data_IF_417518869121
#
_entry.id   IF_417518869121
#
_cell.length_a   1.000
_cell.length_b   1.000
_cell.length_c   1.000
_cell.angle_alpha   90.00
_cell.angle_beta   90.00
_cell.angle_gamma   90.00
#
_symmetry.space_group_name_H-M   'P 1'
#
loop_
_entity.id
_entity.type
_entity.pdbx_description
1 polymer ?
#
# COMPACT_ATOMS: atom_id res chain seq x y z
N UNK A 1 -20.99 26.25 -16.28
CA UNK A 1 -20.71 25.26 -14.84
C UNK A 1 -19.19 24.92 -15.19
N UNK A 2 -18.47 24.93 -14.48
CA UNK A 2 -17.17 24.50 -14.52
C UNK A 2 -16.92 22.96 -13.88
N UNK A 3 -16.58 21.88 -14.25
CA UNK A 3 -16.42 20.64 -14.08
C UNK A 3 -14.87 20.18 -14.20
N UNK A 4 -14.72 19.91 -12.81
CA UNK A 4 -13.43 19.40 -13.20
C UNK A 4 -12.73 18.02 -12.65
N UNK A 5 -12.63 17.37 -13.84
CA UNK A 5 -13.03 16.34 -14.44
C UNK A 5 -11.14 15.24 -14.23
N UNK A 6 -11.63 13.84 -13.50
CA UNK A 6 -10.59 13.04 -13.65
C UNK A 6 -11.09 12.04 -14.55
N UNK A 7 -9.92 12.12 -14.84
CA UNK A 7 -9.77 11.20 -16.60
C UNK A 7 -9.35 9.88 -15.93
N UNK A 8 -8.70 9.38 -14.98
CA UNK A 8 -8.86 8.55 -14.66
C UNK A 8 -6.60 8.08 -15.75
N UNK A 9 -6.19 6.94 -15.08
CA UNK A 9 -4.60 6.80 -15.76
C UNK A 9 -4.39 6.16 -17.13
N UNK A 10 -5.48 5.38 -17.16
CA UNK A 10 -5.97 4.94 -18.93
C UNK A 10 -7.66 5.64 -19.39
N UNK A 11 -7.58 5.44 -20.93
CA UNK A 11 -8.92 5.56 -21.32
C UNK A 11 -9.70 4.42 -21.05
N UNK A 12 -9.40 3.48 -20.72
CA UNK A 12 -10.00 2.61 -20.04
C UNK A 12 -11.00 2.48 -18.41
N UNK A 13 -9.96 3.34 -18.13
CA UNK A 13 -10.26 3.80 -16.77
C UNK A 13 -10.80 4.81 -15.82
N UNK A 14 -11.05 5.61 -17.34
CA UNK A 14 -11.95 6.57 -17.26
C UNK A 14 -13.64 6.35 -16.92
N UNK A 15 -13.93 7.06 -15.80
CA UNK A 15 -15.91 6.70 -15.39
C UNK A 15 -16.44 6.71 -16.28
N UNK A 16 -17.67 6.53 -16.59
CA UNK A 16 -18.71 7.03 -17.30
C UNK A 16 -19.27 8.70 -17.10
N UNK A 17 -18.86 8.60 -15.90
CA UNK A 17 -19.41 10.41 -15.26
C UNK A 17 -18.53 11.00 -16.06
N UNK A 18 -17.23 11.00 -15.88
CA UNK A 18 -15.69 11.89 -16.42
C UNK A 18 -16.23 12.09 -17.95
N UNK A 19 -16.85 10.63 -19.00
CA UNK A 19 -16.78 10.80 -20.19
C UNK A 19 -18.32 12.07 -20.32
N UNK A 20 -19.09 11.61 -19.82
CA UNK A 20 -20.13 12.21 -19.96
C UNK A 20 -20.33 13.95 -20.00
N UNK A 21 -19.00 14.16 -18.89
CA UNK A 21 -18.48 15.42 -18.60
C UNK A 21 -17.66 16.00 -19.66
N UNK A 22 -17.05 15.45 -20.42
CA UNK A 22 -16.18 16.34 -21.05
C UNK A 22 -17.12 16.12 -22.60
N UNK A 23 -17.96 15.21 -22.73
CA UNK A 23 -18.55 15.17 -24.05
C UNK A 23 -19.22 16.27 -23.92
N UNK A 24 -20.24 17.11 -22.72
CA UNK A 24 -21.12 18.17 -22.67
C UNK A 24 -20.68 19.46 -22.24
N UNK A 25 -19.13 19.57 -22.39
CA UNK A 25 -18.30 20.42 -22.72
C UNK A 25 -17.85 21.05 -23.57
N UNK A 26 -18.19 22.70 -23.46
CA UNK A 26 -18.05 23.21 -24.93
C UNK A 26 -16.20 23.71 -24.96
N UNK A 27 -15.95 23.91 -23.93
CA UNK A 27 -13.94 23.79 -23.71
C UNK A 27 -13.17 23.28 -22.71
N UNK A 28 -12.32 22.48 -23.12
CA UNK A 28 -11.65 21.36 -22.46
C UNK A 28 -10.38 22.29 -21.81
N UNK A 29 -9.71 21.86 -20.84
CA UNK A 29 -8.29 22.68 -20.11
C UNK A 29 -7.96 21.58 -19.45
N UNK A 30 -6.65 21.45 -19.76
CA UNK A 30 -6.03 20.49 -19.40
C UNK A 30 -4.31 20.61 -19.39
N UNK A 31 -3.32 19.99 -19.19
CA UNK A 31 -2.05 19.29 -19.49
C UNK A 31 -1.64 18.77 -20.98
N UNK A 32 -0.88 19.26 -21.50
CA UNK A 32 -1.20 18.65 -23.36
C UNK A 32 -1.11 17.15 -22.86
N UNK A 33 -0.49 16.65 -22.08
CA UNK A 33 -0.39 15.03 -21.96
C UNK A 33 -1.31 14.16 -22.00
N UNK A 34 -2.47 15.13 -21.19
CA UNK A 34 -4.15 14.46 -20.40
C UNK A 34 -4.96 14.67 -21.84
N UNK A 35 -4.95 15.96 -22.21
CA UNK A 35 -5.60 16.12 -24.10
C UNK A 35 -5.08 15.05 -24.77
N UNK A 36 -3.87 14.96 -24.74
CA UNK A 36 -3.66 13.51 -25.88
C UNK A 36 -3.71 12.53 -25.75
N UNK A 37 -4.56 12.26 -24.24
CA UNK A 37 -5.19 10.88 -23.76
C UNK A 37 -6.64 10.67 -24.54
N UNK A 38 -7.13 11.76 -24.69
CA UNK A 38 -8.80 11.76 -25.19
C UNK A 38 -9.26 12.80 -26.02
N UNK A 39 -7.74 12.70 -27.52
CA UNK A 39 -8.00 13.41 -28.28
C UNK A 39 -9.38 13.34 -29.30
N UNK A 40 -9.52 11.70 -29.11
CA UNK A 40 -10.96 11.08 -30.00
C UNK A 40 -12.21 11.29 -29.50
N UNK A 41 -12.76 12.03 -28.56
CA UNK A 41 -13.50 12.28 -27.94
C UNK A 41 -14.19 13.82 -27.85
N UNK A 42 -12.88 14.96 -28.30
CA UNK A 42 -12.92 16.03 -28.23
C UNK A 42 -13.19 16.83 -29.13
N UNK A 43 -13.11 16.41 -30.36
CA UNK A 43 -13.12 16.89 -31.85
C UNK A 43 -14.12 17.96 -31.78
N UNK A 44 -13.86 18.77 -32.28
CA UNK A 44 -14.70 20.15 -33.03
C UNK A 44 -15.18 21.29 -31.82
N UNK A 45 -14.60 20.83 -30.16
CA UNK A 45 -14.26 21.78 -28.81
C UNK A 45 -13.33 22.23 -29.15
N UNK A 46 -13.68 23.54 -28.04
CA UNK A 46 -12.13 24.44 -27.93
C UNK A 46 -11.29 23.89 -26.88
N UNK A 47 -10.11 23.73 -27.39
CA UNK A 47 -9.19 23.10 -26.22
C UNK A 47 -8.38 23.92 -26.05
N UNK A 48 -8.03 23.87 -24.64
CA UNK A 48 -6.56 24.82 -24.28
C UNK A 48 -5.88 24.03 -23.28
N UNK A 49 -4.67 23.83 -24.04
CA UNK A 49 -3.20 23.23 -23.68
C UNK A 49 -2.75 24.03 -23.21
N UNK A 50 -1.88 23.60 -21.78
CA UNK A 50 -1.12 24.87 -20.89
C UNK A 50 -0.18 23.55 -20.79
N UNK A 51 1.25 24.64 -20.28
CA UNK A 51 2.40 23.37 -19.66
C UNK A 51 2.61 22.95 -18.22
N UNK A 52 3.97 21.96 -18.15
CA UNK A 52 3.56 22.00 -16.32
C UNK A 52 4.57 23.33 -15.55
N UNK A 53 3.57 23.21 -14.42
CA UNK A 53 3.72 24.71 -13.61
C UNK A 53 2.98 25.67 -14.09
N UNK A 54 1.88 25.64 -14.83
CA UNK A 54 0.90 26.48 -15.07
C UNK A 54 -0.48 26.07 -14.60
N UNK A 55 -0.50 25.45 -13.19
CA UNK A 55 -1.44 25.36 -12.61
C UNK A 55 -2.72 26.29 -12.60
N UNK A 56 -2.17 27.78 -11.93
CA UNK A 56 -2.87 28.18 -11.48
C UNK A 56 -3.53 28.93 -12.68
N UNK A 57 -3.09 29.23 -13.84
CA UNK A 57 -2.96 29.89 -14.93
C UNK A 57 -4.45 29.13 -15.66
N UNK A 58 -3.97 27.89 -15.46
CA UNK A 58 -5.22 26.88 -15.99
C UNK A 58 -6.72 27.28 -15.32
N UNK A 59 -6.66 27.17 -14.06
CA UNK A 59 -7.97 27.75 -13.21
C UNK A 59 -8.29 29.12 -13.53
N UNK A 60 -7.46 30.22 -13.74
CA UNK A 60 -7.75 31.07 -13.80
C UNK A 60 -8.63 31.05 -15.47
N UNK A 61 -7.89 30.21 -16.39
CA UNK A 61 -8.64 30.44 -17.75
C UNK A 61 -10.06 29.72 -17.66
N UNK A 62 -10.30 28.62 -16.83
CA UNK A 62 -11.07 27.72 -16.53
C UNK A 62 -12.37 29.05 -15.98
N UNK A 63 -12.16 29.98 -14.87
CA UNK A 63 -13.01 30.46 -14.39
C UNK A 63 -13.74 31.59 -15.80
N UNK A 64 -12.46 32.20 -16.70
CA UNK A 64 -12.90 33.15 -17.75
C UNK A 64 -13.95 32.69 -18.64
N UNK A 65 -13.60 31.58 -19.17
CA UNK A 65 -14.44 30.92 -20.26
C UNK A 65 -15.34 30.29 -19.72
N UNK A 66 -15.80 30.32 -18.70
CA UNK A 66 -17.20 30.01 -17.55
C UNK A 66 -17.68 31.02 -17.52
N UNK A 67 -17.27 32.83 -17.44
CA UNK A 67 -17.66 33.59 -17.50
C UNK A 67 -18.10 34.57 -18.65
N UNK A 68 -17.22 33.32 -19.78
CA UNK A 68 -18.05 33.67 -21.58
C UNK A 68 -19.41 32.87 -21.55
N UNK A 69 -19.71 32.29 -20.56
CA UNK A 69 -20.98 31.24 -20.56
C UNK A 69 -20.48 30.09 -21.12
N UNK A 70 -19.37 29.41 -21.59
CA UNK A 70 -19.07 28.11 -22.04
C UNK A 70 -19.19 26.89 -20.70
N UNK A 71 -19.49 26.00 -20.80
CA UNK A 71 -19.71 24.73 -20.10
C UNK A 71 -17.43 24.24 -19.90
N UNK A 72 -17.05 24.18 -19.53
CA UNK A 72 -16.15 23.88 -18.89
C UNK A 72 -15.56 22.73 -18.58
N UNK A 73 -14.70 21.84 -18.96
CA UNK A 73 -14.29 20.70 -18.58
C UNK A 73 -12.53 21.37 -18.03
N UNK A 74 -12.01 21.34 -17.17
CA UNK A 74 -10.58 21.29 -16.23
C UNK A 74 -10.21 19.55 -15.90
N UNK A 75 -10.02 19.53 -16.72
CA UNK A 75 -9.13 18.00 -16.33
C UNK A 75 -8.19 17.59 -15.53
N UNK A 76 -7.23 16.69 -15.08
CA UNK A 76 -6.71 16.19 -13.87
C UNK A 76 -6.44 14.26 -14.76
N UNK A 77 -5.08 14.29 -14.78
CA UNK A 77 -4.70 12.81 -14.60
C UNK A 77 -5.16 12.17 -13.46
N UNK A 78 -5.47 10.96 -13.28
CA UNK A 78 -5.94 9.87 -12.61
C UNK A 78 -7.40 10.95 -11.49
N UNK A 79 -7.39 11.39 -10.07
CA UNK A 79 -8.22 11.63 -9.84
C UNK A 79 -7.95 13.51 -9.30
N UNK A 80 -8.82 14.45 -9.39
CA UNK A 80 -8.44 15.90 -9.58
C UNK A 80 -8.48 16.24 -7.94
N UNK A 81 -8.60 15.17 -6.97
CA UNK A 81 -8.46 15.66 -5.51
C UNK A 81 -6.98 15.24 -5.23
N UNK A 82 -6.79 14.11 -5.47
CA UNK A 82 -5.37 13.97 -5.38
C UNK A 82 -3.89 15.05 -6.33
N UNK A 83 -3.76 15.63 -5.43
CA UNK A 83 -2.74 16.86 -6.42
C UNK A 83 -2.70 16.51 -7.30
N UNK A 84 -4.14 16.96 -8.16
CA UNK A 84 -5.12 17.75 -8.99
C UNK A 84 -5.26 19.00 -8.78
N UNK A 85 -6.05 19.20 -9.86
CA UNK A 85 -6.83 20.45 -10.47
C UNK A 85 -7.71 21.19 -9.36
N UNK A 86 -7.97 20.07 -8.28
CA UNK A 86 -9.18 20.58 -7.76
C UNK A 86 -8.72 21.81 -6.75
N UNK A 87 -7.84 21.14 -5.91
CA UNK A 87 -6.92 21.36 -4.63
C UNK A 87 -6.51 23.18 -5.12
N UNK A 88 -5.93 23.19 -6.50
CA UNK A 88 -5.57 24.41 -7.26
C UNK A 88 -6.43 25.34 -7.29
N UNK A 89 -7.78 25.01 -7.69
CA UNK A 89 -9.33 25.42 -8.48
C UNK A 89 -9.73 26.21 -6.76
N UNK A 90 -9.32 25.57 -6.12
CA UNK A 90 -10.34 25.51 -4.62
C UNK A 90 -9.51 27.04 -3.84
N UNK A 91 -8.12 26.51 -4.37
CA UNK A 91 -6.92 27.67 -3.46
C UNK A 91 -7.54 28.91 -4.17
N UNK A 92 -7.80 29.22 -5.47
CA UNK A 92 -8.21 30.47 -6.34
C UNK A 92 -9.39 31.25 -5.95
N UNK A 93 -10.42 30.16 -5.22
CA UNK A 93 -11.93 30.03 -5.71
C UNK A 93 -12.60 31.28 -5.16
N UNK A 94 -11.99 31.98 -3.43
CA UNK A 94 -12.52 32.77 -3.17
C UNK A 94 -11.96 34.15 -3.74
N UNK A 95 -11.36 34.37 -4.67
CA UNK A 95 -10.96 35.83 -5.75
C UNK A 95 -12.22 35.79 -6.63
N UNK A 96 -13.27 35.07 -6.43
CA UNK A 96 -14.17 35.06 -7.42
C UNK A 96 -15.84 34.65 -6.92
N UNK A 97 -16.66 35.96 -7.48
CA UNK A 97 -17.94 35.19 -6.93
C UNK A 97 -18.95 34.28 -7.95
N UNK A 98 -19.90 34.22 -7.77
CA UNK A 98 -20.81 33.51 -8.67
C UNK A 98 -19.98 32.19 -9.46
N UNK A 99 -19.40 31.62 -8.78
CA UNK A 99 -18.74 30.38 -9.36
C UNK A 99 -19.20 29.19 -9.47
N UNK A 100 -20.07 28.28 -10.15
CA UNK A 100 -20.39 27.28 -9.93
C UNK A 100 -19.14 26.03 -10.33
N UNK A 101 -18.98 24.93 -9.38
CA UNK A 101 -18.18 23.65 -9.74
C UNK A 101 -18.38 22.51 -9.33
N UNK A 102 -18.39 21.64 -10.30
CA UNK A 102 -18.58 20.51 -9.87
C UNK A 102 -17.22 19.36 -9.82
N UNK A 103 -16.89 18.27 -9.01
CA UNK A 103 -15.52 17.66 -9.27
C UNK A 103 -16.28 16.33 -9.41
N UNK A 104 -15.78 15.63 -10.66
CA UNK A 104 -15.97 14.59 -10.83
C UNK A 104 -15.03 13.50 -10.76
N UNK A 105 -14.75 12.89 -10.22
CA UNK A 105 -14.10 11.64 -9.62
C UNK A 105 -13.61 11.04 -11.07
N UNK A 106 -11.94 10.62 -10.49
CA UNK A 106 -11.33 9.24 -11.41
C UNK A 106 -11.09 8.36 -10.69
N UNK A 107 -10.34 7.34 -11.27
CA UNK A 107 -9.91 6.16 -10.39
C UNK A 107 -8.14 6.96 -10.27
N UNK A 108 -7.64 7.00 -9.34
CA UNK A 108 -6.36 7.23 -8.99
C UNK A 108 -5.45 6.30 -9.25
N UNK A 109 -4.24 6.84 -9.31
CA UNK A 109 -3.13 5.93 -9.73
C UNK A 109 -2.65 4.88 -8.71
N UNK A 110 -2.83 5.45 -7.56
CA UNK A 110 -2.69 4.59 -6.20
C UNK A 110 -3.50 2.90 -6.34
N UNK A 111 -5.08 3.40 -6.99
CA UNK A 111 -5.81 2.13 -7.63
C UNK A 111 -5.23 1.06 -8.33
N UNK A 112 -5.31 2.08 -9.46
CA UNK A 112 -4.60 1.69 -10.81
C UNK A 112 -3.39 0.83 -10.65
N UNK A 113 -2.45 1.55 -10.12
CA UNK A 113 -1.10 0.47 -9.53
C UNK A 113 -1.44 -1.07 -8.90
N UNK A 114 -2.38 -0.56 -7.78
CA UNK A 114 -2.32 -2.15 -7.24
C UNK A 114 -3.20 -3.25 -7.98
N UNK A 115 -4.20 -2.65 -8.57
CA UNK A 115 -4.88 -3.62 -9.51
C UNK A 115 -3.72 -4.18 -10.39
N UNK A 116 -3.02 -3.93 -10.83
CA UNK A 116 -1.88 -4.75 -11.52
C UNK A 116 -0.82 -5.29 -11.07
N UNK A 117 -0.73 -5.03 -9.45
CA UNK A 117 -0.08 -5.61 -8.91
C UNK A 117 -0.53 -6.87 -7.75
N UNK A 118 -2.01 -6.76 -7.92
CA UNK A 118 -2.56 -7.63 -7.09
C UNK A 118 -3.37 -6.78 -6.13
N UNK A 119 -3.05 -7.34 -4.27
CA UNK A 119 -3.70 -6.48 -3.70
C UNK A 119 -2.99 -6.20 -2.73
N UNK A 120 -2.01 -4.95 -2.99
CA UNK A 120 -1.17 -4.52 -2.33
C UNK A 120 -1.74 -3.64 -1.02
N UNK A 121 -2.97 -3.05 -1.12
CA UNK A 121 -3.46 -1.72 -0.42
C UNK A 121 -4.04 -2.60 0.63
N UNK A 122 -3.92 -2.24 1.76
CA UNK A 122 -5.30 -2.37 3.27
C UNK A 122 -4.98 -1.02 3.68
N UNK A 123 -4.53 -0.91 5.05
CA UNK A 123 -4.38 0.62 5.35
C UNK A 123 -3.34 1.52 4.58
N UNK A 124 -3.44 2.09 4.18
CA UNK A 124 -2.25 3.21 3.56
C UNK A 124 -2.43 4.18 3.79
N UNK A 125 -1.40 5.05 3.12
CA UNK A 125 -1.13 6.76 3.06
C UNK A 125 -0.57 6.98 1.62
N UNK A 126 -1.02 7.73 0.81
CA UNK A 126 -0.75 9.06 0.13
C UNK A 126 0.10 9.96 0.13
N UNK A 127 1.70 10.07 0.07
CA UNK A 127 2.74 10.82 0.30
C UNK A 127 3.29 11.26 -1.21
N UNK A 128 2.89 12.62 -1.60
CA UNK A 128 3.66 13.22 -2.67
C UNK A 128 5.51 13.59 -2.21
N UNK A 129 6.19 12.76 -2.72
CA UNK A 129 7.34 13.55 -2.53
C UNK A 129 7.85 14.84 -3.38
N UNK A 130 6.93 15.57 -3.87
CA UNK A 130 7.52 17.10 -4.29
C UNK A 130 7.66 17.54 -3.44
N UNK A 131 8.94 18.32 -3.20
CA UNK A 131 9.33 19.71 -2.01
C UNK A 131 9.22 20.65 -2.83
N UNK A 132 8.51 21.01 -4.07
CA UNK A 132 8.45 22.03 -4.25
C UNK A 132 7.72 23.25 -3.46
N UNK A 133 7.05 22.83 -3.27
CA UNK A 133 6.25 23.76 -2.02
C UNK A 133 6.44 22.91 -0.58
N UNK A 134 6.67 21.95 -0.53
CA UNK A 134 6.56 21.18 0.76
C UNK A 134 8.30 21.39 1.33
N UNK A 135 8.20 21.34 2.51
CA UNK A 135 9.51 21.56 3.70
C UNK A 135 10.05 19.88 3.18
N UNK A 136 11.10 19.55 2.95
CA UNK A 136 11.90 17.97 3.60
C UNK A 136 11.65 17.45 4.88
N UNK A 137 11.48 18.17 5.83
CA UNK A 137 11.14 18.15 6.96
C UNK A 137 9.40 17.29 7.01
N UNK A 138 8.81 17.97 6.62
CA UNK A 138 7.96 17.86 6.74
C UNK A 138 7.29 16.37 5.69
N UNK A 139 8.04 16.05 4.49
CA UNK A 139 8.12 14.80 4.28
C UNK A 139 8.79 13.77 4.93
N UNK A 140 9.72 13.90 5.45
CA UNK A 140 10.56 13.13 6.33
C UNK A 140 9.45 13.17 7.41
N UNK A 141 9.27 13.83 8.17
CA UNK A 141 7.87 13.49 9.40
C UNK A 141 6.72 12.50 8.47
N UNK A 142 5.81 13.18 8.08
CA UNK A 142 5.16 11.73 7.22
C UNK A 142 5.44 10.78 6.92
N UNK A 143 6.85 10.56 6.26
CA UNK A 143 7.22 9.29 6.08
C UNK A 143 7.83 8.21 7.36
N UNK A 144 8.03 8.96 8.52
CA UNK A 144 8.34 8.16 9.32
C UNK A 144 6.91 8.22 10.23
N UNK A 145 6.26 9.43 10.69
CA UNK A 145 4.86 8.59 10.97
C UNK A 145 4.37 7.48 10.59
N UNK A 146 4.14 7.53 9.11
CA UNK A 146 3.45 6.15 8.11
C UNK A 146 4.20 5.18 8.73
N UNK A 147 4.98 4.79 8.42
CA UNK A 147 6.23 3.83 8.85
C UNK A 147 6.01 2.91 9.75
N UNK A 148 5.95 3.92 11.03
CA UNK A 148 5.79 3.84 12.79
C UNK A 148 4.93 3.03 12.89
N UNK A 149 3.50 3.71 12.02
CA UNK A 149 2.12 3.43 12.50
C UNK A 149 1.62 2.17 11.51
N UNK A 150 2.44 1.59 10.90
CA UNK A 150 2.50 0.30 10.08
C UNK A 150 1.98 0.39 8.80
N UNK A 151 1.67 1.90 7.95
CA UNK A 151 0.97 2.12 6.61
C UNK A 151 1.44 1.23 5.74
N UNK A 152 0.97 1.05 4.81
CA UNK A 152 0.90 0.74 3.38
C UNK A 152 1.85 2.13 2.96
N UNK A 153 2.67 2.46 2.62
CA UNK A 153 3.08 3.46 2.09
C UNK A 153 2.81 3.92 0.18
N UNK A 154 2.40 4.76 -0.21
CA UNK A 154 2.19 5.25 -2.03
C UNK A 154 2.72 6.52 -2.18
N UNK A 155 3.49 6.45 -2.48
CA UNK A 155 4.48 7.37 -3.10
C UNK A 155 4.36 7.93 -4.73
N UNK A 156 3.40 9.43 -4.38
CA UNK A 156 3.33 10.10 -5.79
C UNK A 156 4.39 10.69 -5.92
N UNK A 157 5.01 11.54 -7.43
CA UNK A 157 6.18 12.50 -7.65
C UNK A 157 7.19 11.79 -7.39
N UNK A 158 7.75 10.69 -7.31
CA UNK A 158 8.32 9.96 -6.40
C UNK A 158 10.11 10.28 -6.74
N UNK A 159 10.65 11.33 -7.61
CA UNK A 159 11.75 11.42 -8.52
C UNK A 159 11.57 12.74 -9.68
N UNK A 160 11.72 13.77 -9.38
CA UNK A 160 12.37 14.66 -10.47
C UNK A 160 13.73 14.52 -10.80
N UNK A 161 13.83 14.89 -12.15
CA UNK A 161 15.52 14.92 -12.95
C UNK A 161 16.31 15.60 -12.20
N UNK A 162 16.00 16.94 -11.32
CA UNK A 162 17.09 17.40 -10.73
C UNK A 162 16.85 17.48 -9.30
N UNK A 163 15.74 16.38 -8.73
CA UNK A 163 15.74 16.70 -7.37
C UNK A 163 15.13 15.09 -7.19
N UNK A 164 16.45 14.22 -6.51
CA UNK A 164 16.60 13.41 -5.45
C UNK A 164 16.91 13.25 -4.69
N UNK A 165 16.66 14.22 -3.75
CA UNK A 165 17.02 14.12 -2.53
C UNK A 165 15.52 13.51 -1.43
N UNK A 166 14.41 14.56 -1.62
CA UNK A 166 13.54 13.91 -1.24
C UNK A 166 12.83 12.02 -0.83
N UNK A 167 12.92 11.48 -2.08
CA UNK A 167 13.19 10.19 -2.34
C UNK A 167 14.05 9.09 -1.47
N UNK A 168 15.77 9.63 -1.79
CA UNK A 168 16.53 8.64 -1.14
C UNK A 168 16.19 9.16 0.73
N UNK A 169 15.68 10.68 1.06
CA UNK A 169 15.79 10.90 2.12
C UNK A 169 14.36 9.32 2.95
N UNK A 170 13.39 9.69 2.09
CA UNK A 170 12.45 8.45 2.62
C UNK A 170 12.45 7.21 2.58
N UNK A 171 13.80 6.58 1.55
CA UNK A 171 13.98 5.14 2.10
C UNK A 171 15.03 4.79 2.65
N UNK A 172 15.57 5.96 3.25
CA UNK A 172 16.47 6.40 4.37
C UNK A 172 15.80 5.75 5.89
N UNK A 173 14.86 6.63 5.73
CA UNK A 173 13.61 6.53 6.96
C UNK A 173 13.12 5.13 7.13
N UNK A 174 12.56 4.70 5.92
CA UNK A 174 12.23 3.51 5.48
C UNK A 174 12.66 1.96 6.08
N UNK A 175 13.93 2.38 5.58
CA UNK A 175 15.20 1.39 5.65
C UNK A 175 15.22 1.17 6.88
N UNK A 176 15.36 2.41 7.88
CA UNK A 176 15.81 1.83 9.29
C UNK A 176 14.58 1.01 10.48
N UNK A 177 13.26 1.33 9.96
CA UNK A 177 12.07 1.11 10.13
C UNK A 177 11.56 -0.75 9.75
N UNK A 178 11.73 -0.77 8.38
CA UNK A 178 11.18 -2.35 7.83
C UNK A 178 12.55 -3.30 7.21
N UNK A 179 11.93 -4.26 7.37
CA UNK A 179 12.70 -5.51 7.13
C UNK A 179 13.22 -5.43 5.53
N UNK A 180 14.63 -5.40 4.77
CA UNK A 180 15.48 -5.56 3.31
C UNK A 180 14.18 -5.83 2.36
N UNK A 181 13.38 -6.99 3.12
CA UNK A 181 12.34 -8.07 2.46
C UNK A 181 11.61 -7.58 1.89
N UNK A 182 10.98 -5.98 2.71
CA UNK A 182 9.76 -5.82 2.77
C UNK A 182 9.25 -5.33 1.03
N UNK A 183 8.35 -6.04 0.64
CA UNK A 183 7.84 -6.15 -1.13
C UNK A 183 7.88 -4.39 -1.51
N UNK A 184 8.34 -3.96 -2.71
CA UNK A 184 7.65 -2.73 -3.08
C UNK A 184 7.25 -3.11 -4.73
N UNK A 185 6.62 -2.61 -5.01
CA UNK A 185 5.73 -2.41 -6.05
C UNK A 185 6.33 -0.86 -6.67
N UNK A 186 5.93 -1.29 -8.16
CA UNK A 186 6.76 -0.48 -9.13
C UNK A 186 6.02 0.14 -10.36
N UNK A 187 5.55 1.06 -10.44
CA UNK A 187 4.18 1.06 -11.83
C UNK A 187 4.25 2.14 -12.69
N UNK A 188 5.02 2.09 -13.68
CA UNK A 188 5.68 3.33 -14.45
C UNK A 188 4.93 3.42 -15.84
N UNK A 189 3.90 4.25 -16.14
CA UNK A 189 3.28 4.05 -17.51
C UNK A 189 2.36 2.78 -17.65
N UNK A 190 2.09 2.06 -16.67
CA UNK A 190 0.95 1.22 -16.96
C UNK A 190 2.23 -0.48 -16.47
N UNK A 191 3.56 -0.34 -16.53
CA UNK A 191 4.71 -1.58 -16.81
C UNK A 191 4.48 -1.71 -15.28
N UNK A 192 4.58 -2.70 -14.65
CA UNK A 192 5.25 -3.54 -13.35
C UNK A 192 5.74 -4.10 -13.38
N UNK A 193 6.85 -3.66 -12.15
CA UNK A 193 8.16 -4.32 -11.86
C UNK A 193 7.78 -4.50 -9.74
N UNK A 194 8.30 -5.56 -9.61
CA UNK A 194 8.41 -6.23 -8.06
C UNK A 194 9.59 -6.09 -7.58
N UNK A 195 9.63 -5.35 -6.64
CA UNK A 195 11.50 -5.61 -5.86
C UNK A 195 11.03 -5.55 -4.53
N UNK A 196 12.59 -5.56 -3.49
CA UNK A 196 12.60 -5.23 -2.47
C UNK A 196 13.08 -4.53 -1.62
N UNK A 197 13.05 -4.24 -0.73
CA UNK A 197 13.28 -2.41 -0.25
C UNK A 197 14.83 -2.51 -0.24
N UNK A 198 15.62 -3.58 -0.15
CA UNK A 198 17.19 -3.57 -0.66
C UNK A 198 17.46 -3.77 -1.94
N UNK A 199 16.58 -4.24 -2.76
CA UNK A 199 16.90 -4.16 -4.02
C UNK A 199 16.21 -3.11 -5.00
N UNK A 200 15.39 -2.43 -4.46
CA UNK A 200 14.58 -1.09 -5.20
C UNK A 200 16.33 0.04 -5.63
N UNK A 201 16.11 -0.35 -7.03
CA UNK A 201 16.93 1.06 -7.67
C UNK A 201 16.32 2.10 -7.91
N UNK A 202 16.97 3.20 -7.73
CA UNK A 202 16.59 4.28 -7.59
C UNK A 202 16.52 5.49 -8.92
N UNK A 203 16.95 4.87 -9.62
CA UNK A 203 17.63 5.32 -11.21
C UNK A 203 16.78 5.01 -11.71
N UNK A 204 15.65 3.93 -12.10
CA UNK A 204 15.00 3.40 -12.79
C UNK A 204 13.65 4.28 -12.38
N UNK A 205 13.35 5.00 -11.11
CA UNK A 205 12.57 5.71 -11.08
C UNK A 205 12.74 7.32 -11.34
N UNK A 206 11.24 7.73 -11.99
CA UNK A 206 11.32 9.16 -12.71
C UNK A 206 9.55 9.52 -11.85
N UNK A 207 9.52 10.66 -12.80
CA UNK A 207 7.54 11.72 -12.51
C UNK A 207 6.62 10.43 -13.18
N UNK A 208 6.56 9.70 -13.33
CA UNK A 208 6.19 8.84 -14.39
C UNK A 208 5.58 7.51 -13.48
N UNK A 209 6.64 6.96 -12.64
CA UNK A 209 6.54 6.14 -11.77
C UNK A 209 5.47 6.31 -10.30
N UNK A 210 4.69 5.51 -9.76
CA UNK A 210 4.43 4.84 -8.65
C UNK A 210 4.98 4.24 -7.71
N UNK A 211 5.08 4.46 -6.14
CA UNK A 211 5.85 3.11 -5.60
C UNK A 211 4.81 2.94 -4.67
N UNK A 212 5.13 1.53 -4.50
CA UNK A 212 3.81 0.91 -3.54
C UNK A 212 4.70 0.47 -2.48
N UNK A 213 5.50 1.36 -1.00
CA UNK A 213 6.25 0.50 -0.27
C UNK A 213 5.06 -0.63 0.62
N UNK A 214 4.99 -2.22 0.41
CA UNK A 214 4.37 -3.32 1.97
C UNK A 214 4.87 -2.52 3.08
N UNK A 215 3.82 -3.24 3.89
CA UNK A 215 4.14 -3.21 5.76
C UNK A 215 4.42 -4.72 5.83
N UNK A 216 4.88 -4.53 7.28
CA UNK A 216 4.78 -5.87 7.92
C UNK A 216 4.27 -6.96 7.66
N UNK A 217 3.20 -6.89 6.78
CA UNK A 217 2.59 -8.23 6.59
C UNK A 217 2.36 -8.12 5.16
N UNK A 218 3.07 -7.40 4.30
CA UNK A 218 3.30 -7.65 2.80
C UNK A 218 4.00 -8.59 2.51
N UNK A 219 3.82 -9.68 1.72
CA UNK A 219 4.25 -10.12 1.23
C UNK A 219 4.19 -10.93 -0.90
N UNK A 220 4.86 -11.54 -1.18
CA UNK A 220 4.87 -12.05 -2.82
C UNK A 220 4.22 -13.45 -3.00
N UNK A 221 3.34 -13.40 -3.72
CA UNK A 221 2.90 -15.36 -4.33
C UNK A 221 2.19 -15.39 -5.68
N UNK A 222 3.06 -15.84 -6.38
CA UNK A 222 2.54 -16.31 -7.70
C UNK A 222 2.64 -14.72 -8.78
N UNK A 223 3.40 -14.23 -8.67
CA UNK A 223 3.50 -13.02 -8.63
C UNK A 223 2.95 -11.97 -8.40
N UNK A 224 2.17 -11.89 -7.76
CA UNK A 224 1.06 -10.80 -6.71
C UNK A 224 1.72 -10.57 -5.24
N UNK A 225 1.48 -9.30 -5.34
CA UNK A 225 1.93 -8.52 -4.09
C UNK A 225 0.69 -8.23 -2.85
N UNK A 226 0.32 -8.79 -1.81
CA UNK A 226 -0.28 -9.15 -1.27
C UNK A 226 -0.49 -8.71 0.14
N UNK A 227 -1.41 -7.70 0.63
CA UNK A 227 -1.41 -7.45 2.65
C UNK A 227 -2.60 -8.17 2.69
N UNK A 228 -2.73 -9.23 3.92
CA UNK A 228 -3.98 -9.53 4.00
C UNK A 228 -4.96 -9.06 5.02
N UNK A 229 -6.08 -9.43 4.96
CA UNK A 229 -7.24 -8.77 5.89
C UNK A 229 -6.75 -9.09 6.88
N UNK A 230 -6.51 -10.73 7.41
CA UNK A 230 -6.17 -11.29 8.85
C UNK A 230 -8.10 -12.67 9.03
N UNK A 231 -8.27 -13.00 8.07
CA UNK A 231 -9.44 -13.59 8.11
C UNK A 231 -8.77 -14.98 9.14
N UNK A 232 -9.43 -15.13 9.85
CA UNK A 232 -9.44 -16.54 10.82
C UNK A 232 -9.65 -17.82 9.53
N UNK A 233 -9.23 -18.48 9.66
CA UNK A 233 -9.32 -19.72 8.82
C UNK A 233 -9.43 -21.58 9.76
N UNK A 234 -10.56 -21.54 9.66
CA UNK A 234 -11.11 -22.97 10.45
C UNK A 234 -10.34 -23.94 9.90
N UNK A 235 -9.78 -25.25 10.96
CA UNK A 235 -8.88 -26.38 11.35
C UNK A 235 -8.82 -27.33 12.12
N UNK A 236 -8.78 -28.40 12.29
CA UNK A 236 -8.75 -29.12 13.46
C UNK A 236 -7.39 -29.33 13.57
N UNK A 237 -6.94 -29.07 15.19
CA UNK A 237 -6.28 -29.34 16.13
C UNK A 237 -5.18 -30.62 15.89
N UNK A 238 -4.02 -30.58 15.15
CA UNK A 238 -3.12 -31.81 14.80
C UNK A 238 -3.08 -32.35 16.51
N UNK A 239 -3.55 -33.98 16.45
CA UNK A 239 -2.80 -34.58 17.60
C UNK A 239 -1.75 -34.04 18.20
N UNK A 240 -0.33 -34.12 18.27
CA UNK A 240 0.97 -33.79 18.10
C UNK A 240 0.54 -32.35 18.16
N UNK A 241 0.01 -31.62 17.95
CA UNK A 241 -0.19 -29.74 18.29
C UNK A 241 -1.00 -30.07 19.40
N UNK A 242 -1.57 -30.70 19.73
CA UNK A 242 -3.04 -30.71 21.30
C UNK A 242 -2.26 -31.35 22.23
N UNK A 243 -1.22 -32.64 21.97
CA UNK A 243 -0.57 -32.82 22.87
C UNK A 243 1.11 -31.34 23.36
N UNK A 244 1.69 -30.92 22.78
CA UNK A 244 2.27 -30.28 22.79
C UNK A 244 1.76 -28.76 23.60
N UNK A 245 0.70 -28.37 23.24
CA UNK A 245 -0.12 -27.74 23.94
C UNK A 245 -0.69 -27.86 25.23
N UNK A 246 -1.06 -29.64 25.49
CA UNK A 246 -1.18 -29.83 26.89
C UNK A 246 0.05 -29.79 27.83
N UNK A 247 1.42 -30.12 27.37
CA UNK A 247 2.34 -29.78 28.10
C UNK A 247 2.69 -28.30 28.27
N UNK A 248 2.37 -27.48 27.25
CA UNK A 248 3.03 -26.25 27.49
C UNK A 248 2.47 -25.58 28.65
N UNK A 249 0.82 -25.97 28.67
CA UNK A 249 -0.10 -25.28 29.66
C UNK A 249 -0.03 -25.31 31.01
N UNK A 250 0.76 -27.28 31.05
CA UNK A 250 1.26 -27.40 32.36
C UNK A 250 2.91 -26.87 32.74
N UNK A 251 3.29 -26.12 32.15
CA UNK A 251 4.93 -25.66 32.24
C UNK A 251 5.69 -27.17 31.60
N UNK A 252 5.13 -27.72 31.38
CA UNK A 252 6.18 -29.16 30.50
C UNK A 252 7.24 -28.72 30.02
N UNK A 253 7.11 -27.63 28.92
CA UNK A 253 7.88 -27.81 28.10
C UNK A 253 9.29 -26.99 28.07
N UNK A 254 10.47 -27.50 27.53
CA UNK A 254 11.86 -26.77 27.08
C UNK A 254 11.56 -25.13 26.29
N UNK A 255 11.81 -24.54 26.59
CA UNK A 255 11.96 -23.27 26.21
C UNK A 255 13.27 -23.37 25.80
N UNK A 256 13.71 -22.46 24.52
CA UNK A 256 15.17 -22.29 23.71
C UNK A 256 15.15 -23.34 23.06
N UNK A 257 16.25 -23.14 21.91
CA UNK A 257 16.62 -24.44 21.31
C UNK A 257 16.49 -25.92 21.88
N UNK A 258 15.54 -26.57 20.87
CA UNK A 258 15.76 -28.24 21.31
C UNK A 258 16.75 -29.18 20.79
N UNK A 259 17.77 -29.11 20.82
CA UNK A 259 19.20 -29.84 20.63
C UNK A 259 19.17 -30.89 20.48
N UNK A 260 17.80 -31.55 21.48
CA UNK A 260 17.81 -33.40 21.59
C UNK A 260 16.45 -33.51 20.31
N UNK A 261 15.95 -32.29 19.77
CA UNK A 261 15.08 -33.12 18.59
C UNK A 261 15.62 -33.65 16.93
N UNK A 262 15.14 -34.62 16.54
CA UNK A 262 15.91 -35.40 15.44
C UNK A 262 16.01 -34.29 14.54
N UNK A 263 14.52 -33.30 14.33
CA UNK A 263 14.53 -31.94 13.10
C UNK A 263 15.36 -31.20 13.35
N UNK A 264 16.11 -31.08 14.66
CA UNK A 264 17.05 -29.69 14.76
C UNK A 264 17.95 -29.41 14.23
N UNK A 265 18.26 -28.31 13.22
CA UNK A 265 17.11 -26.95 13.40
C UNK A 265 16.48 -27.41 12.39
N UNK A 266 15.23 -27.36 11.98
CA UNK A 266 14.59 -27.18 11.50
C UNK A 266 14.08 -26.23 10.27
N UNK A 267 14.70 -25.02 10.93
CA UNK A 267 15.21 -23.38 9.80
C UNK A 267 15.85 -23.11 9.86
N UNK A 268 16.91 -22.89 11.40
CA UNK A 268 18.14 -22.30 11.40
C UNK A 268 19.00 -22.46 12.64
N UNK A 269 20.18 -22.36 12.88
CA UNK A 269 20.87 -23.04 13.85
C UNK A 269 21.01 -21.69 15.04
N UNK A 270 20.38 -22.61 16.06
CA UNK A 270 20.69 -21.79 17.69
C UNK A 270 18.48 -20.98 17.20
N UNK A 271 17.66 -21.79 16.52
CA UNK A 271 16.46 -21.03 16.47
C UNK A 271 15.79 -21.65 18.21
N UNK A 272 14.50 -20.53 17.72
CA UNK A 272 13.79 -20.76 19.60
C UNK A 272 12.90 -21.92 19.15
N UNK A 273 12.67 -22.98 19.54
CA UNK A 273 11.76 -24.07 19.77
C UNK A 273 10.65 -24.01 20.82
N UNK A 274 10.48 -22.98 21.56
CA UNK A 274 9.52 -22.80 22.37
C UNK A 274 8.03 -22.80 22.03
N UNK A 275 7.64 -22.49 20.54
CA UNK A 275 6.59 -22.58 19.61
C UNK A 275 7.01 -23.21 18.55
N UNK A 276 7.25 -24.31 18.35
CA UNK A 276 7.54 -25.15 17.32
C UNK A 276 6.44 -26.02 16.98
N UNK A 277 5.48 -26.20 17.60
CA UNK A 277 4.00 -26.11 17.10
C UNK A 277 3.28 -24.69 17.35
N UNK A 278 2.92 -24.38 15.84
CA UNK A 278 2.71 -22.54 15.66
C UNK A 278 1.37 -22.35 16.58
N UNK A 279 0.87 -21.47 17.66
CA UNK A 279 -0.22 -21.20 18.17
C UNK A 279 -1.38 -20.64 16.97
N UNK A 280 -0.60 -20.65 15.91
CA UNK A 280 -1.80 -19.40 14.88
C UNK A 280 -1.83 -20.23 13.99
N UNK A 281 -1.87 -21.80 13.68
CA UNK A 281 -2.02 -22.97 12.45
C UNK A 281 -3.31 -22.94 12.79
N UNK A 282 -3.70 -23.04 11.16
CA UNK A 282 -3.42 -22.38 10.15
C UNK A 282 -3.25 -20.77 9.94
N UNK A 283 -2.20 -20.16 9.98
CA UNK A 283 -2.30 -18.49 10.08
C UNK A 283 -2.91 -17.73 8.81
N UNK A 284 -2.57 -18.33 7.82
CA UNK A 284 -2.86 -18.14 6.35
C UNK A 284 -2.38 -16.30 6.32
N UNK A 285 -0.97 -16.02 6.51
CA UNK A 285 -0.13 -14.82 6.50
C UNK A 285 1.03 -15.62 6.27
N UNK A 286 1.33 -15.03 4.34
CA UNK A 286 2.05 -15.65 3.78
C UNK A 286 3.74 -14.99 3.68
N UNK A 287 3.36 -13.77 5.22
CA UNK A 287 4.57 -12.36 5.67
C UNK A 287 5.51 -13.13 6.25
N UNK A 288 5.33 -14.11 6.77
CA UNK A 288 6.32 -15.07 7.35
C UNK A 288 6.45 -16.53 7.03
N UNK A 289 6.35 -16.67 5.60
CA UNK A 289 6.65 -17.70 4.56
C UNK A 289 5.33 -18.68 4.45
N UNK A 290 4.49 -18.76 5.16
CA UNK A 290 3.68 -20.14 4.84
C UNK A 290 2.80 -19.85 3.48
N UNK A 291 2.04 -20.96 3.08
CA UNK A 291 1.61 -21.12 2.06
C UNK A 291 0.76 -22.27 2.01
N UNK A 292 -0.02 -22.29 1.08
CA UNK A 292 -1.14 -23.51 0.58
C UNK A 292 -0.52 -24.19 -0.18
N UNK A 293 -0.63 -25.72 0.20
CA UNK A 293 -0.58 -26.62 -0.52
C UNK A 293 -1.39 -27.32 -1.41
N UNK A 294 -1.90 -26.77 -2.42
CA UNK A 294 -3.04 -26.28 -3.44
C UNK A 294 -3.78 -27.74 -3.57
N UNK A 295 -3.26 -29.06 -3.92
CA UNK A 295 -4.15 -30.05 -4.06
C UNK A 295 -4.10 -30.60 -2.96
N UNK A 296 -3.50 -30.53 -1.75
CA UNK A 296 -3.69 -30.94 -0.59
C UNK A 296 -4.96 -30.10 0.65
N UNK A 297 -4.82 -28.99 0.57
CA UNK A 297 -5.50 -27.53 1.27
C UNK A 297 -5.16 -27.56 2.57
N UNK A 298 -3.67 -27.72 2.49
CA UNK A 298 -2.92 -27.57 3.92
C UNK A 298 -2.27 -26.28 3.88
N UNK A 299 -2.40 -26.13 4.83
CA UNK A 299 -1.12 -24.47 4.71
C UNK A 299 0.18 -24.86 5.26
N UNK A 300 0.96 -25.04 4.72
CA UNK A 300 2.50 -25.31 5.22
C UNK A 300 3.00 -23.98 5.65
N UNK A 301 3.90 -24.14 6.53
CA UNK A 301 5.17 -22.96 7.69
C UNK A 301 6.08 -23.52 7.04
N UNK A 302 6.44 -24.57 6.11
CA UNK A 302 8.10 -25.31 6.21
C UNK A 302 8.90 -23.85 5.56
N UNK A 303 8.54 -22.99 4.99
CA UNK A 303 9.59 -21.61 5.01
C UNK A 303 9.26 -20.37 5.85
N UNK A 304 8.70 -20.72 6.99
CA UNK A 304 7.97 -20.21 8.21
C UNK A 304 9.37 -19.81 9.37
N UNK A 305 10.19 -18.79 9.22
CA UNK A 305 10.75 -18.34 10.71
C UNK A 305 10.73 -17.69 11.82
N UNK A 306 9.51 -16.96 11.67
CA UNK A 306 9.29 -15.65 12.14
C UNK A 306 9.08 -16.47 13.59
N UNK A 307 8.38 -17.76 13.61
CA UNK A 307 7.62 -18.09 15.09
C UNK A 307 9.44 -18.60 15.86
N UNK A 308 10.36 -18.62 14.93
CA UNK A 308 11.38 -19.45 16.24
C UNK A 308 12.32 -18.19 16.13
N UNK A 309 12.11 -17.34 15.84
CA UNK A 309 12.97 -16.11 16.06
C UNK A 309 13.10 -15.59 17.93
N UNK A 310 13.97 -15.60 18.40
CA UNK A 310 13.52 -15.24 19.75
C UNK A 310 13.32 -13.60 20.59
N UNK A 311 12.78 -12.74 19.73
CA UNK A 311 12.48 -11.14 19.67
C UNK A 311 11.08 -11.90 19.69
N UNK A 312 10.37 -12.76 18.58
CA UNK A 312 9.22 -13.31 18.18
C UNK A 312 8.39 -13.82 19.40
N UNK A 313 9.36 -15.22 20.42
CA UNK A 313 9.31 -15.70 21.11
C UNK A 313 8.79 -15.13 22.29
N UNK A 314 9.80 -13.93 22.55
CA UNK A 314 9.86 -13.07 24.24
C UNK A 314 8.53 -11.95 23.76
N UNK A 315 7.80 -11.72 22.29
CA UNK A 315 6.64 -11.18 22.34
C UNK A 315 5.36 -12.03 22.31
N UNK A 316 5.44 -13.45 21.85
CA UNK A 316 4.49 -14.02 22.39
C UNK A 316 4.11 -14.34 23.66
N UNK A 317 4.99 -14.73 24.28
CA UNK A 317 5.17 -15.34 25.69
C UNK A 317 4.26 -14.16 26.99
N UNK A 318 4.37 -12.84 26.78
CA UNK A 318 3.70 -11.88 27.29
C UNK A 318 2.49 -11.43 27.59
N UNK A 319 1.85 -12.44 26.48
CA UNK A 319 0.34 -12.45 26.22
C UNK A 319 -0.40 -14.02 26.30
N UNK A 320 0.07 -14.35 25.51
CA UNK A 320 -0.25 -15.95 24.65
C UNK A 320 -0.49 -16.39 25.83
N UNK A 321 0.01 -16.95 27.21
CA UNK A 321 -0.79 -17.64 28.53
C UNK A 321 -1.81 -16.97 29.11
N UNK A 322 -2.08 -15.63 28.47
CA UNK A 322 -3.30 -15.13 29.27
C UNK A 322 -4.62 -15.13 28.09
N UNK A 323 -4.02 -15.85 26.65
CA UNK A 323 -5.20 -16.13 26.17
C UNK A 323 -5.61 -17.55 26.22
N UNK A 324 -4.43 -18.83 26.28
CA UNK A 324 -4.57 -20.32 26.18
C UNK A 324 -4.80 -20.58 27.53
N UNK A 325 -5.42 -20.90 28.02
CA UNK A 325 -6.01 -21.51 29.32
C UNK A 325 -6.23 -23.39 29.46
N UNK A 326 -6.72 -23.26 27.69
CA UNK A 326 -7.14 -24.72 28.03
C UNK A 326 -6.74 -25.08 25.99
N UNK A 327 -6.39 -26.39 25.69
CA UNK A 327 -6.28 -26.36 24.29
C UNK A 327 -7.39 -25.88 23.20
N UNK A 328 -8.08 -26.38 24.02
CA UNK A 328 -9.42 -25.75 23.13
C UNK A 328 -9.22 -24.10 22.22
N UNK A 329 -8.90 -23.33 23.35
CA UNK A 329 -8.55 -22.39 23.03
C UNK A 329 -7.99 -21.50 21.82
N UNK A 330 -6.70 -22.48 21.61
CA UNK A 330 -6.59 -22.18 20.05
C UNK A 330 -7.58 -22.33 18.97
N UNK A 331 -8.71 -22.80 19.16
CA UNK A 331 -9.88 -22.67 18.16
C UNK A 331 -10.82 -22.22 18.91
N UNK A 332 -11.18 -21.89 19.41
CA UNK A 332 -12.51 -21.31 20.12
C UNK A 332 -11.87 -19.35 20.33
N UNK A 333 -10.62 -19.11 20.27
CA UNK A 333 -10.14 -17.95 20.68
C UNK A 333 -9.13 -17.49 19.55
N UNK A 334 -9.28 -18.30 18.47
CA UNK A 334 -8.82 -17.92 16.80
C UNK A 334 -8.32 -16.73 16.91
N UNK A 335 -9.61 -15.83 16.83
CA UNK A 335 -9.51 -14.29 16.78
C UNK A 335 -8.37 -13.93 17.56
N UNK A 336 -8.23 -13.63 18.74
CA UNK A 336 -7.28 -13.16 19.86
C UNK A 336 -6.20 -13.76 19.83
N UNK A 337 -5.98 -14.63 19.12
CA UNK A 337 -4.53 -15.27 18.59
C UNK A 337 -3.79 -14.54 17.70
N UNK A 338 -5.03 -14.74 16.58
CA UNK A 338 -4.74 -13.67 15.05
C UNK A 338 -4.62 -11.92 15.13
N UNK A 339 -4.77 -11.32 16.41
CA UNK A 339 -4.71 -10.25 17.23
C UNK A 339 -3.33 -10.31 17.48
N UNK A 340 -2.93 -11.06 18.42
CA UNK A 340 -1.43 -11.32 19.16
C UNK A 340 -0.15 -11.60 17.69
N UNK A 341 -1.06 -12.00 17.14
CA UNK A 341 -0.05 -12.69 15.65
C UNK A 341 0.47 -11.28 15.04
N UNK A 342 -0.94 -10.46 14.78
CA UNK A 342 -0.52 -8.83 14.04
C UNK A 342 0.45 -8.39 15.25
N UNK A 343 0.14 -7.91 16.31
CA UNK A 343 0.74 -7.19 17.27
C UNK A 343 2.41 -7.91 17.51
N UNK A 344 2.76 -8.83 17.37
CA UNK A 344 3.78 -9.22 17.39
C UNK A 344 4.77 -9.36 15.78
N UNK A 345 3.86 -9.29 15.00
CA UNK A 345 4.71 -9.34 13.91
C UNK A 345 5.17 -8.16 13.53
N UNK A 346 4.55 -6.84 14.00
CA UNK A 346 5.07 -5.44 13.86
C UNK A 346 5.40 -5.36 14.57
N UNK A 347 5.71 -5.60 16.29
CA UNK A 347 6.31 -5.27 17.19
C UNK A 347 7.92 -6.06 16.81
N UNK A 348 8.29 -7.06 15.75
CA UNK A 348 9.91 -7.68 15.67
C UNK A 348 9.56 -7.77 13.74
N UNK A 349 8.71 -7.18 13.57
CA UNK A 349 9.53 -6.67 11.70
C UNK A 349 9.73 -5.17 11.93
N UNK A 350 9.28 -4.71 12.55
CA UNK A 350 9.20 -2.79 12.72
C UNK A 350 11.00 -3.25 13.69
N UNK A 351 11.89 -2.77 12.83
CA UNK A 351 13.42 -2.34 13.53
C UNK A 351 13.60 -1.34 14.20
#
# INVERSE_FOLDING_TARGET
MIKIVGIGPTRKDMTFRAFEAIKDADVIIGYKKYVDRIRDIIEGKEIIEKGMREEIRRAEIAIKKHREGKNVALISSGDPGIFGMANVFFHLIDKYSNIEVEIIPGVTAANYAASLLGAPLHDFTVISLSDILTPLSEIKRKVENAVTAGFVIVFYNPKGKKRKKPLIEALKIIRRHLSPEIPVGVVKGGKVGITTLQRLDVDDIDMSTLLIIGNPTTYLREGYMITPRGYALRYFIHPLAREYYEKYINGEIKEGPNLECEYYPCHFMGQDCTFCYCPFYPCGDGSTGGYWIKDKGVWSCQECEWIHEKKTVKCLKKTLDNIIKDVEDLNKKKRELLKLRRHCIYETRLM
#
